data_IF_949785976575
#
_entry.id   IF_949785976575
#
_cell.length_a   1.000
_cell.length_b   1.000
_cell.length_c   1.000
_cell.angle_alpha   90.00
_cell.angle_beta   90.00
_cell.angle_gamma   90.00
#
_symmetry.space_group_name_H-M   'P 1'
#
loop_
_entity.id
_entity.type
_entity.pdbx_description
1 polymer ?
#
# COMPACT_ATOMS: atom_id res chain seq x y z
N UNK A 1 -36.68 16.58 3.42
CA UNK A 1 -35.40 17.07 2.56
C UNK A 1 -34.32 17.72 2.44
N UNK A 2 -34.25 18.39 4.33
CA UNK A 2 -32.63 18.61 4.47
C UNK A 2 -31.99 17.28 5.37
N UNK A 3 -32.35 16.11 5.13
CA UNK A 3 -31.29 15.05 5.64
C UNK A 3 -31.07 14.22 4.34
N UNK A 4 -31.99 14.27 2.96
CA UNK A 4 -31.63 14.09 2.02
C UNK A 4 -30.45 14.61 1.28
N UNK A 5 -29.34 15.92 1.39
CA UNK A 5 -28.66 16.19 1.12
C UNK A 5 -27.27 15.84 1.87
N UNK A 6 -27.56 15.53 3.33
CA UNK A 6 -26.58 15.01 3.81
C UNK A 6 -26.17 13.95 3.16
N UNK A 7 -27.12 12.84 2.96
CA UNK A 7 -26.56 11.63 2.33
C UNK A 7 -25.94 11.71 1.20
N UNK A 8 -26.40 12.56 0.05
CA UNK A 8 -25.85 13.01 -1.01
C UNK A 8 -24.31 13.62 -1.10
N UNK A 9 -24.24 14.18 0.00
CA UNK A 9 -23.16 14.76 0.29
C UNK A 9 -21.88 13.94 0.62
N UNK A 10 -22.18 12.96 1.81
CA UNK A 10 -20.93 11.59 2.13
C UNK A 10 -20.81 10.77 0.91
N UNK A 11 -22.14 10.60 -0.15
CA UNK A 11 -21.64 9.92 -1.13
C UNK A 11 -20.88 9.87 -2.29
N UNK A 12 -20.80 11.70 -2.10
CA UNK A 12 -19.60 12.30 -2.96
C UNK A 12 -18.59 12.41 -2.06
N UNK A 13 -18.26 12.55 -1.23
CA UNK A 13 -17.01 12.06 -0.85
C UNK A 13 -15.93 10.89 -0.67
N UNK A 14 -16.96 10.02 -0.63
CA UNK A 14 -16.65 8.77 -0.30
C UNK A 14 -16.10 7.85 -2.26
N UNK A 15 -16.82 9.11 -3.34
CA UNK A 15 -16.59 8.17 -4.31
C UNK A 15 -15.28 9.30 -4.81
N UNK A 16 -14.86 10.15 -4.65
CA UNK A 16 -14.09 11.10 -4.87
C UNK A 16 -12.25 10.13 -4.53
N UNK A 17 -12.39 9.61 -2.84
CA UNK A 17 -11.30 8.41 -2.60
C UNK A 17 -10.94 7.89 -2.88
N UNK A 18 -11.98 6.76 -3.83
CA UNK A 18 -11.88 6.16 -3.98
C UNK A 18 -11.19 5.90 -5.95
N UNK A 19 -11.53 7.25 -6.29
CA UNK A 19 -10.72 7.58 -7.42
C UNK A 19 -9.08 8.04 -7.22
N UNK A 20 -8.84 8.71 -6.06
CA UNK A 20 -7.23 8.92 -5.76
C UNK A 20 -6.64 7.90 -5.46
N UNK A 21 -7.11 6.59 -5.29
CA UNK A 21 -6.38 5.45 -4.79
C UNK A 21 -6.17 4.83 -6.44
N UNK A 22 -7.21 4.72 -7.39
CA UNK A 22 -6.55 4.17 -8.68
C UNK A 22 -5.47 4.76 -9.63
N UNK A 23 -4.81 5.87 -8.66
CA UNK A 23 -3.70 6.16 -9.06
C UNK A 23 -2.33 5.74 -8.96
N UNK A 24 -2.78 5.65 -7.84
CA UNK A 24 -1.57 5.13 -6.71
C UNK A 24 -1.34 3.40 -6.86
N UNK A 25 -2.61 2.79 -7.11
CA UNK A 25 -2.60 1.22 -7.63
C UNK A 25 -1.70 1.00 -9.02
N UNK A 26 -1.81 1.98 -9.91
CA UNK A 26 -1.73 2.21 -11.50
C UNK A 26 -0.13 2.39 -10.89
N UNK A 27 0.57 3.13 -10.22
CA UNK A 27 1.72 3.84 -10.00
C UNK A 27 2.47 2.35 -8.99
N UNK A 28 1.64 1.49 -8.69
CA UNK A 28 2.26 0.35 -7.80
C UNK A 28 2.59 -0.80 -9.04
N UNK A 29 2.17 -0.99 -10.13
CA UNK A 29 1.53 -1.60 -11.08
C UNK A 29 3.69 -1.64 -12.10
N UNK A 30 3.86 -0.76 -12.28
CA UNK A 30 4.62 0.23 -13.10
C UNK A 30 5.57 0.45 -12.28
N UNK A 31 5.72 0.78 -10.82
CA UNK A 31 7.22 1.61 -9.86
C UNK A 31 7.99 0.48 -10.06
N UNK A 32 7.74 -1.14 -9.84
CA UNK A 32 8.79 -1.78 -9.97
C UNK A 32 9.83 -1.93 -10.95
N UNK A 33 9.46 -1.73 -11.65
CA UNK A 33 10.10 -1.51 -12.83
C UNK A 33 10.51 -0.11 -13.82
N UNK A 34 10.32 0.69 -13.40
CA UNK A 34 10.35 2.18 -13.92
C UNK A 34 10.77 3.18 -12.34
N UNK A 35 11.92 3.01 -12.19
CA UNK A 35 12.27 4.35 -11.69
C UNK A 35 11.98 5.73 -11.50
N UNK A 36 11.36 6.14 -12.66
CA UNK A 36 10.86 7.16 -12.44
C UNK A 36 8.92 7.34 -11.71
N UNK A 37 8.40 6.31 -12.50
CA UNK A 37 6.93 5.81 -11.80
C UNK A 37 7.23 5.23 -9.91
N UNK A 38 8.50 4.98 -9.36
CA UNK A 38 8.61 4.40 -8.56
C UNK A 38 8.58 6.07 -7.48
N UNK A 39 9.40 6.96 -8.06
CA UNK A 39 10.05 8.17 -7.70
C UNK A 39 8.18 9.11 -7.36
N UNK A 40 7.89 8.80 -8.77
CA UNK A 40 6.31 9.61 -8.76
C UNK A 40 5.39 8.91 -7.86
N UNK A 41 5.24 7.57 -7.04
CA UNK A 41 4.77 7.02 -6.39
C UNK A 41 4.70 8.12 -4.76
N UNK A 42 6.25 7.40 -4.70
CA UNK A 42 7.20 8.43 -3.25
C UNK A 42 6.45 10.27 -3.13
N UNK A 43 6.72 10.83 -4.36
CA UNK A 43 6.18 12.36 -3.92
C UNK A 43 4.78 12.52 -4.14
N UNK A 44 3.84 11.89 -4.78
CA UNK A 44 2.47 11.72 -4.37
C UNK A 44 2.11 10.64 -3.32
N UNK A 45 2.49 10.22 -2.45
CA UNK A 45 2.20 9.48 -1.47
C UNK A 45 2.25 10.14 -0.08
N UNK A 46 4.04 10.77 -0.38
CA UNK A 46 4.30 11.78 0.54
C UNK A 46 3.28 12.77 0.90
N UNK A 47 3.21 13.83 -0.37
CA UNK A 47 2.35 14.74 -0.43
C UNK A 47 1.12 14.42 0.26
N UNK A 48 0.35 13.37 -0.46
CA UNK A 48 -0.92 13.04 0.57
C UNK A 48 -0.97 12.56 1.83
N UNK A 49 -0.39 11.65 1.98
CA UNK A 49 0.16 11.68 3.74
C UNK A 49 0.63 12.68 4.69
N UNK A 50 1.16 13.39 3.88
CA UNK A 50 1.26 14.95 4.43
C UNK A 50 0.10 15.56 5.01
N UNK A 51 -1.29 15.72 3.93
CA UNK A 51 -1.96 16.29 4.02
C UNK A 51 -3.48 15.50 4.64
N UNK A 52 -3.53 14.35 4.61
CA UNK A 52 -4.34 13.63 5.26
C UNK A 52 -4.31 12.49 6.57
N UNK A 53 -2.98 12.69 6.67
CA UNK A 53 -2.51 11.63 7.59
C UNK A 53 -3.18 10.02 7.44
N UNK A 54 -3.60 9.72 6.48
CA UNK A 54 -4.50 8.70 5.83
C UNK A 54 -2.84 7.35 6.01
N UNK A 55 -2.85 6.49 7.22
CA UNK A 55 -2.30 5.55 7.07
C UNK A 55 -2.29 4.83 5.36
N UNK A 56 -2.91 4.27 4.58
CA UNK A 56 -2.62 3.98 3.30
C UNK A 56 -1.75 4.45 2.30
N UNK A 57 -1.86 5.97 2.62
CA UNK A 57 -0.35 6.15 1.76
C UNK A 57 0.94 6.52 2.37
N UNK A 58 0.92 6.21 3.83
CA UNK A 58 2.21 5.97 4.27
C UNK A 58 2.43 4.65 3.62
N UNK A 59 1.63 3.73 3.80
CA UNK A 59 1.94 2.59 2.69
C UNK A 59 2.32 2.67 1.20
N UNK A 60 1.53 3.13 0.38
CA UNK A 60 2.25 3.18 -0.65
C UNK A 60 3.70 4.04 -1.07
N UNK A 61 3.56 4.52 0.03
CA UNK A 61 5.03 5.94 0.05
C UNK A 61 6.07 4.47 0.66
N UNK A 62 5.99 3.49 1.17
CA UNK A 62 6.47 2.32 1.80
C UNK A 62 7.07 2.02 0.60
N UNK A 63 6.16 1.31 -0.14
CA UNK A 63 6.71 0.28 -1.76
C UNK A 63 7.41 1.02 -2.66
N UNK A 64 7.04 2.24 -2.67
CA UNK A 64 7.77 3.37 -3.49
C UNK A 64 9.14 3.35 -2.68
N UNK A 65 9.49 3.33 -1.53
CA UNK A 65 11.18 2.98 -1.14
C UNK A 65 11.51 1.70 -1.64
N UNK A 66 10.60 0.34 -1.27
CA UNK A 66 11.17 -0.59 -1.54
C UNK A 66 11.71 -0.28 -2.85
N UNK A 67 11.02 -0.11 -3.99
CA UNK A 67 11.35 -0.16 -5.14
C UNK A 67 12.62 0.64 -5.87
N UNK A 68 12.49 1.70 -4.99
CA UNK A 68 13.83 2.11 -5.31
C UNK A 68 15.14 1.42 -4.71
N UNK A 69 14.84 0.14 -3.72
CA UNK A 69 16.07 -0.39 -3.34
C UNK A 69 16.47 -1.36 -4.33
N UNK A 70 15.60 -1.73 -5.35
CA UNK A 70 15.38 -2.35 -6.45
C UNK A 70 16.36 -1.72 -7.73
N UNK A 71 15.90 -0.15 -7.98
CA UNK A 71 16.67 0.69 -8.65
C UNK A 71 17.97 1.11 -8.83
N UNK A 72 18.07 1.70 -7.08
CA UNK A 72 19.50 2.05 -6.67
C UNK A 72 20.77 1.39 -7.30
N UNK A 73 21.77 1.76 -7.49
CA UNK A 73 22.96 1.12 -7.99
C UNK A 73 24.05 0.77 -6.49
N UNK A 74 24.10 1.77 -6.13
CA UNK A 74 24.82 1.80 -4.50
C UNK A 74 24.10 0.97 -3.58
N UNK A 75 24.79 -0.07 -3.35
CA UNK A 75 24.57 -1.10 -2.08
C UNK A 75 24.17 -0.30 -0.92
N UNK A 76 24.76 0.71 -0.16
CA UNK A 76 24.49 1.32 0.78
C UNK A 76 22.65 2.26 0.71
N UNK A 77 22.98 2.33 -0.37
CA UNK A 77 21.74 2.94 -1.16
C UNK A 77 20.37 2.33 -1.06
N UNK A 78 20.79 1.22 -1.31
CA UNK A 78 19.46 0.33 -2.01
C UNK A 78 19.04 -0.39 -0.09
N UNK A 79 20.22 -0.22 0.77
CA UNK A 79 19.59 -0.96 1.84
C UNK A 79 19.06 0.61 2.63
N UNK A 80 19.82 1.72 2.79
CA UNK A 80 19.18 2.65 2.85
C UNK A 80 17.41 2.32 2.41
N UNK A 81 16.96 2.52 1.43
CA UNK A 81 15.92 3.00 0.88
C UNK A 81 14.77 1.80 1.50
N UNK A 82 15.44 0.33 1.44
CA UNK A 82 14.78 -0.72 2.27
C UNK A 82 14.31 -0.75 3.29
N UNK A 83 15.47 0.17 4.52
CA UNK A 83 15.28 0.40 5.77
C UNK A 83 13.94 0.99 6.16
N UNK A 84 14.12 2.37 5.20
CA UNK A 84 13.51 3.45 5.24
C UNK A 84 12.01 3.20 4.81
N UNK A 85 11.90 2.07 4.06
CA UNK A 85 10.72 1.38 3.49
C UNK A 85 9.78 0.40 4.70
N UNK A 86 10.65 -0.30 5.01
CA UNK A 86 10.25 -1.03 6.58
C UNK A 86 10.15 -0.61 7.52
N UNK A 87 10.38 0.73 7.76
CA UNK A 87 10.12 1.40 8.94
C UNK A 87 8.45 2.32 8.95
N UNK A 88 8.55 2.70 7.50
CA UNK A 88 7.59 3.52 6.87
C UNK A 88 6.25 2.34 6.82
N UNK A 89 6.83 0.97 6.30
CA UNK A 89 5.33 0.09 6.48
C UNK A 89 4.90 -0.31 7.54
N UNK A 90 5.96 -0.45 8.74
CA UNK A 90 5.29 -0.51 9.75
C UNK A 90 4.52 0.27 10.87
N UNK A 91 4.73 1.73 10.53
CA UNK A 91 4.14 3.06 10.71
C UNK A 91 2.62 2.64 10.36
N UNK A 92 2.94 2.50 8.93
CA UNK A 92 1.44 2.41 8.34
C UNK A 92 0.39 1.31 9.26
N UNK A 93 0.81 0.07 9.49
CA UNK A 93 0.21 -0.86 9.86
C UNK A 93 0.04 -0.96 11.37
N UNK A 94 1.15 0.17 12.12
CA UNK A 94 0.80 0.84 13.30
C UNK A 94 -0.69 1.50 13.64
N UNK A 95 -0.49 2.41 12.31
CA UNK A 95 -1.94 3.54 12.85
C UNK A 95 -3.10 2.41 12.01
N UNK A 96 -3.14 1.96 11.36
CA UNK A 96 -4.36 0.89 10.93
C UNK A 96 -3.86 -0.23 10.48
N UNK A 97 -3.91 -1.25 11.50
CA UNK A 97 -3.45 -2.55 11.70
C UNK A 97 -4.65 -3.38 11.17
N UNK A 98 -5.93 -2.96 10.77
CA UNK A 98 -6.91 -3.97 9.93
C UNK A 98 -7.01 -3.66 8.53
N UNK A 99 -6.12 -2.40 8.04
CA UNK A 99 -6.69 -1.89 6.76
C UNK A 99 -5.68 -3.40 5.58
N UNK A 100 -6.72 -3.33 4.98
CA UNK A 100 -6.30 -4.92 3.71
C UNK A 100 -4.89 -4.57 2.89
N UNK A 101 -5.18 -3.54 2.25
CA UNK A 101 -4.19 -3.07 0.73
C UNK A 101 -2.78 -2.42 1.53
N UNK A 102 -2.65 -2.35 2.61
CA UNK A 102 -1.59 -2.17 3.90
C UNK A 102 -1.41 -3.20 3.86
N UNK A 103 -1.60 -4.39 4.51
CA UNK A 103 -1.14 -5.79 4.60
C UNK A 103 -0.95 -7.10 3.24
N UNK A 104 -1.49 -6.13 2.55
CA UNK A 104 -1.57 -7.08 1.04
C UNK A 104 -0.16 -6.10 0.25
N UNK A 105 0.39 -4.62 0.37
CA UNK A 105 1.19 -4.17 0.31
C UNK A 105 2.25 -4.78 0.99
N UNK A 106 1.91 -5.19 2.62
CA UNK A 106 3.49 -5.77 2.72
C UNK A 106 3.50 -7.11 3.06
N UNK A 107 2.87 -8.25 2.30
CA UNK A 107 3.03 -9.49 2.15
C UNK A 107 3.99 -9.39 1.14
N UNK A 108 3.26 -8.69 -0.52
CA UNK A 108 4.04 -8.64 -1.43
C UNK A 108 5.44 -8.22 -1.16
N UNK A 109 5.57 -7.57 -0.60
CA UNK A 109 7.01 -7.12 -0.08
C UNK A 109 7.53 -8.07 0.08
N UNK A 110 7.22 -8.75 1.85
CA UNK A 110 8.19 -9.60 2.04
C UNK A 110 8.71 -10.53 1.33
N UNK A 111 7.24 -11.18 0.29
CA UNK A 111 7.74 -12.47 -0.36
C UNK A 111 8.48 -12.01 -1.84
N UNK A 112 8.52 -10.60 -1.99
CA UNK A 112 9.43 -10.52 -3.05
C UNK A 112 11.43 -10.25 -2.36
N UNK A 113 11.11 -9.91 -1.07
CA UNK A 113 12.46 -9.60 -0.70
C UNK A 113 13.11 -11.06 -0.40
N UNK A 114 14.60 -10.85 -0.87
CA UNK A 114 15.74 -11.57 -0.32
C UNK A 114 15.24 -12.05 0.84
N UNK A 115 16.19 -13.34 1.00
CA UNK A 115 15.82 -13.62 2.34
C UNK A 115 16.85 -13.15 3.49
N UNK A 116 17.86 -13.49 3.11
CA UNK A 116 18.90 -12.26 3.99
C UNK A 116 18.60 -11.50 4.77
N UNK A 117 17.37 -10.72 4.19
CA UNK A 117 17.13 -9.18 4.75
C UNK A 117 16.39 -9.35 5.67
N UNK A 118 15.80 -10.64 5.98
CA UNK A 118 15.18 -11.23 7.38
C UNK A 118 13.44 -10.26 7.43
N UNK A 119 13.04 -9.85 6.27
CA UNK A 119 11.86 -9.22 6.07
C UNK A 119 11.03 -10.21 5.49
N UNK A 120 10.09 -11.28 6.33
CA UNK A 120 9.75 -12.33 6.06
C UNK A 120 9.05 -12.85 7.03
N UNK A 121 9.08 -12.09 8.38
CA UNK A 121 8.43 -12.53 9.71
C UNK A 121 7.14 -12.64 9.52
N UNK A 122 6.50 -11.85 8.87
CA UNK A 122 4.82 -11.54 8.97
C UNK A 122 4.01 -12.38 7.96
N UNK A 123 4.48 -12.94 6.85
CA UNK A 123 4.30 -13.78 5.68
C UNK A 123 2.93 -14.26 6.29
N UNK A 124 3.32 -15.34 7.20
CA UNK A 124 2.01 -16.02 7.39
C UNK A 124 1.12 -15.41 8.39
N UNK A 125 0.74 -14.16 9.00
CA UNK A 125 -0.06 -13.66 9.97
C UNK A 125 -0.55 -12.53 8.49
N UNK A 126 -0.03 -11.57 7.98
CA UNK A 126 -0.59 -11.07 6.57
C UNK A 126 -1.65 -12.17 5.96
N UNK A 127 -0.97 -13.40 5.20
CA UNK A 127 -1.65 -13.93 4.52
C UNK A 127 -3.06 -14.87 5.04
N UNK A 128 -3.38 -15.25 6.81
CA UNK A 128 -4.33 -15.46 7.15
C UNK A 128 -4.81 -14.44 7.86
N UNK A 129 -4.43 -13.65 7.88
CA UNK A 129 -5.58 -12.16 7.71
C UNK A 129 -6.55 -12.14 6.58
N UNK A 130 -5.86 -11.88 5.51
CA UNK A 130 -5.92 -10.84 4.66
C UNK A 130 -7.08 -12.65 4.12
N UNK A 131 -6.93 -13.70 4.30
CA UNK A 131 -7.84 -15.04 3.67
C UNK A 131 -8.98 -14.76 3.99
N UNK A 132 -9.29 -14.18 5.64
CA UNK A 132 -10.29 -14.49 6.54
C UNK A 132 -10.50 -13.38 6.32
N UNK A 133 -10.33 -12.19 6.08
CA UNK A 133 -11.21 -10.37 5.95
C UNK A 133 -11.24 -10.39 4.39
N UNK A 134 -10.81 -10.69 3.55
CA UNK A 134 -11.19 -10.11 2.39
C UNK A 134 -12.37 -10.46 1.96
N UNK A 135 -13.39 -11.29 2.58
CA UNK A 135 -14.82 -10.79 2.07
C UNK A 135 -16.13 -9.80 2.59
N UNK A 136 -14.89 -8.56 3.41
CA UNK A 136 -15.58 -7.93 4.28
C UNK A 136 -14.91 -6.53 3.22
N UNK A 137 -14.24 -7.00 2.49
CA UNK A 137 -13.47 -5.54 1.84
C UNK A 137 -14.75 -5.29 0.52
N UNK A 138 -15.34 -4.40 0.85
CA UNK A 138 -15.90 -3.78 0.45
C UNK A 138 -15.73 -3.13 -1.30
N UNK A 139 -14.63 -2.35 -1.43
CA UNK A 139 -13.59 -2.36 -2.57
C UNK A 139 -13.59 -3.44 -3.61
N UNK A 140 -14.47 -3.32 -4.66
CA UNK A 140 -14.30 -4.66 -5.40
C UNK A 140 -12.69 -5.08 -6.40
N UNK A 141 -12.43 -3.98 -6.86
CA UNK A 141 -11.01 -4.61 -6.94
C UNK A 141 -10.06 -4.75 -6.17
N UNK A 142 -10.02 -4.41 -4.85
CA UNK A 142 -9.06 -5.18 -3.58
C UNK A 142 -9.39 -6.06 -3.36
N UNK A 143 -10.50 -6.39 -3.29
CA UNK A 143 -11.50 -7.83 -3.05
C UNK A 143 -11.17 -8.91 -3.75
N UNK A 144 -11.08 -8.59 -5.14
CA UNK A 144 -10.60 -9.20 -6.40
C UNK A 144 -9.34 -9.82 -6.38
N UNK A 145 -8.21 -8.65 -5.96
CA UNK A 145 -6.65 -8.55 -6.11
C UNK A 145 -6.63 -9.63 -5.35
N UNK A 146 -6.78 -9.30 -3.90
CA UNK A 146 -6.50 -10.02 -3.13
C UNK A 146 -7.02 -11.69 -3.18
N UNK A 147 -8.03 -11.83 -3.94
CA UNK A 147 -9.04 -13.64 -3.83
C UNK A 147 -8.01 -13.59 -4.79
N UNK A 148 -7.10 -12.88 -5.80
CA UNK A 148 -6.55 -13.76 -7.06
C UNK A 148 -5.06 -13.88 -6.75
N UNK A 149 -4.64 -12.93 -6.00
CA UNK A 149 -3.34 -13.05 -4.93
C UNK A 149 -2.84 -14.31 -4.20
N UNK A 150 -3.93 -14.41 -4.06
CA UNK A 150 -4.18 -15.58 -2.54
C UNK A 150 -4.23 -16.78 -2.87
N UNK A 151 -5.04 -16.98 -4.26
CA UNK A 151 -5.58 -18.23 -4.76
C UNK A 151 -6.93 -19.01 -4.25
N UNK A 152 -7.87 -18.02 -3.95
CA UNK A 152 -8.99 -18.30 -2.94
C UNK A 152 -11.00 -18.29 -4.00
#
# INVERSE_FOLDING_TARGET
MKRLGILLLILISNVMFAQDLQEYRKLLQTGEKSERAAKTLIDKSNTAYQTTKEPIFAGFLAVGKFFMAKHAFNPLKKMSYFNDGKKTMDQALKMDPSNLEIRLMRLITQESAPAILGYNHQIKEDRTYLTREYVNEEDKFLKSYIKDYLKL
#
